data_IF_009708556312
#
_entry.id   IF_009708556312
#
_cell.length_a   1.000
_cell.length_b   1.000
_cell.length_c   1.000
_cell.angle_alpha   90.00
_cell.angle_beta   90.00
_cell.angle_gamma   90.00
#
_symmetry.space_group_name_H-M   'P 1'
#
loop_
_entity.id
_entity.type
_entity.pdbx_description
1 polymer ?
#
# COMPACT_ATOMS: atom_id res chain seq x y z
N UNK A 1 -3.94 38.72 17.59
CA UNK A 1 -5.40 38.27 18.49
C UNK A 1 -6.72 38.83 18.27
N UNK A 2 -6.37 40.34 17.85
CA UNK A 2 -7.72 41.37 17.54
C UNK A 2 -7.85 40.82 15.94
N UNK A 3 -6.84 40.67 15.40
CA UNK A 3 -7.13 40.54 13.63
C UNK A 3 -7.37 39.53 12.90
N UNK A 4 -7.37 38.24 13.73
CA UNK A 4 -7.90 36.80 13.41
C UNK A 4 -9.15 36.77 14.20
N UNK A 5 -10.03 38.15 15.04
CA UNK A 5 -11.16 37.90 14.92
C UNK A 5 -12.15 39.32 13.88
N UNK A 6 -11.97 38.81 12.56
CA UNK A 6 -11.89 40.04 11.43
C UNK A 6 -13.73 40.52 11.34
N UNK A 7 -14.44 39.70 11.86
CA UNK A 7 -15.92 40.10 12.25
C UNK A 7 -16.46 40.00 13.07
N UNK A 8 -16.19 39.96 14.34
CA UNK A 8 -17.11 39.84 15.45
C UNK A 8 -17.04 41.39 16.56
N UNK A 9 -15.78 42.26 16.28
CA UNK A 9 -15.54 43.30 17.63
C UNK A 9 -15.26 44.18 17.15
N UNK A 10 -15.32 45.06 16.31
CA UNK A 10 -15.13 46.19 15.87
C UNK A 10 -13.60 47.17 16.27
N UNK A 11 -13.11 46.74 17.06
CA UNK A 11 -11.20 47.07 17.59
C UNK A 11 -10.33 47.82 16.54
N UNK A 12 -10.56 47.22 15.36
CA UNK A 12 -9.74 47.82 14.10
C UNK A 12 -9.33 49.47 13.93
N UNK A 13 -10.76 50.16 14.41
CA UNK A 13 -10.32 51.34 14.20
C UNK A 13 -9.47 52.07 15.13
N UNK A 14 -9.65 51.47 15.83
CA UNK A 14 -8.98 52.39 17.35
C UNK A 14 -7.05 51.64 17.09
N UNK A 15 -7.57 50.68 16.64
CA UNK A 15 -5.69 49.86 16.43
C UNK A 15 -5.13 51.11 15.07
N UNK A 16 -5.81 51.29 13.87
CA UNK A 16 -5.66 52.12 13.13
C UNK A 16 -4.95 53.50 13.64
N UNK A 17 -6.13 53.87 14.22
CA UNK A 17 -5.70 55.31 14.51
C UNK A 17 -4.17 55.19 15.61
N UNK A 18 -4.25 54.40 16.59
CA UNK A 18 -3.20 54.65 17.59
C UNK A 18 -1.86 53.92 16.47
N UNK A 19 -1.72 53.32 15.80
CA UNK A 19 -0.62 53.04 15.24
C UNK A 19 -0.20 53.89 14.08
N UNK A 20 -1.43 54.57 13.17
CA UNK A 20 -0.67 55.06 12.05
C UNK A 20 -0.59 56.79 12.97
N UNK A 21 -1.19 56.96 13.98
CA UNK A 21 -1.03 58.46 14.88
C UNK A 21 0.22 58.38 15.51
N UNK A 22 0.50 57.38 15.95
CA UNK A 22 2.24 57.13 16.50
C UNK A 22 3.67 56.95 15.40
N UNK A 23 2.90 56.57 14.31
CA UNK A 23 4.13 56.89 12.85
C UNK A 23 3.89 58.29 12.74
N UNK A 24 2.88 58.97 13.12
CA UNK A 24 2.88 60.44 12.19
C UNK A 24 3.65 61.46 13.17
N UNK A 25 3.61 60.96 14.82
CA UNK A 25 3.88 61.45 15.72
C UNK A 25 5.26 61.50 15.79
N UNK A 26 6.10 60.46 15.12
CA UNK A 26 7.75 59.94 15.25
C UNK A 26 8.34 60.50 13.70
N UNK A 27 7.62 61.19 12.98
CA UNK A 27 7.82 62.51 11.83
C UNK A 27 7.92 61.14 10.58
N UNK A 28 6.84 59.98 10.92
CA UNK A 28 6.08 59.34 9.30
C UNK A 28 5.48 60.13 8.44
N UNK A 29 5.31 59.82 7.31
CA UNK A 29 4.61 60.21 6.31
C UNK A 29 3.31 59.57 6.55
N UNK A 30 2.57 60.36 6.58
CA UNK A 30 0.68 59.90 7.10
C UNK A 30 0.37 58.96 6.15
N UNK A 31 0.34 58.82 4.35
CA UNK A 31 0.22 58.32 2.94
C UNK A 31 1.34 56.66 3.66
N UNK A 32 2.41 56.89 4.20
CA UNK A 32 2.78 55.91 4.63
C UNK A 32 2.67 54.88 5.29
N UNK A 33 2.46 55.36 6.21
CA UNK A 33 1.82 54.65 7.83
C UNK A 33 0.93 54.08 7.67
N UNK A 34 -0.39 54.87 6.75
CA UNK A 34 -1.82 54.42 6.29
C UNK A 34 -1.37 52.73 5.53
N UNK A 35 -0.39 53.02 4.63
CA UNK A 35 -0.59 52.20 3.55
C UNK A 35 0.63 50.65 4.37
N UNK A 36 1.38 51.52 5.25
CA UNK A 36 1.15 49.86 6.18
C UNK A 36 0.42 49.22 7.28
N UNK A 37 -0.61 49.84 7.38
CA UNK A 37 -1.49 49.00 8.68
C UNK A 37 -2.08 48.26 7.42
N UNK A 38 -2.72 48.82 6.12
CA UNK A 38 -3.52 48.14 4.69
C UNK A 38 -2.85 46.84 4.74
N UNK A 39 -1.27 47.00 4.64
CA UNK A 39 -0.40 45.89 4.42
C UNK A 39 -1.13 44.63 5.56
N UNK A 40 -0.80 45.17 6.63
CA UNK A 40 -0.84 44.07 7.89
C UNK A 40 -2.16 43.87 8.07
N UNK A 41 -3.07 44.30 7.64
CA UNK A 41 -4.53 44.00 7.60
C UNK A 41 -4.72 43.33 6.76
N UNK A 42 -4.25 43.27 5.26
CA UNK A 42 -4.26 41.80 4.83
C UNK A 42 -3.75 40.76 4.86
N UNK A 43 -2.55 40.96 5.54
CA UNK A 43 -1.87 39.68 6.17
C UNK A 43 -2.67 39.04 7.39
N UNK A 44 -3.66 39.72 8.07
CA UNK A 44 -4.83 39.36 8.78
C UNK A 44 -5.29 37.89 8.89
N UNK A 45 -6.01 37.53 7.43
CA UNK A 45 -6.23 37.00 6.93
C UNK A 45 -5.92 35.69 6.56
N UNK A 46 -4.30 35.84 6.16
CA UNK A 46 -3.27 34.74 5.53
C UNK A 46 -2.56 34.79 6.60
N UNK A 47 -2.05 35.21 7.64
CA UNK A 47 -0.96 34.48 8.77
C UNK A 47 -0.88 33.36 9.21
N UNK A 48 0.34 32.87 9.24
CA UNK A 48 0.24 31.72 10.24
C UNK A 48 1.13 31.60 11.04
N UNK A 49 0.86 31.09 12.37
CA UNK A 49 2.08 30.91 13.42
C UNK A 49 3.42 30.28 13.05
N UNK A 50 4.61 31.78 12.85
CA UNK A 50 5.86 30.46 12.56
C UNK A 50 6.44 29.93 13.45
N UNK A 51 5.96 29.96 14.84
CA UNK A 51 7.04 28.70 15.98
C UNK A 51 5.97 27.35 15.17
N UNK A 52 4.60 27.77 15.09
CA UNK A 52 4.29 26.32 14.38
C UNK A 52 4.91 25.45 13.52
N UNK A 53 5.23 26.65 12.59
CA UNK A 53 5.33 26.27 11.33
C UNK A 53 6.85 25.87 10.85
N UNK A 54 7.70 26.35 12.07
CA UNK A 54 9.22 25.87 12.11
C UNK A 54 9.39 24.51 12.96
N UNK A 55 8.57 24.36 13.98
CA UNK A 55 8.49 22.96 14.44
C UNK A 55 7.84 21.99 13.60
N UNK A 56 6.97 22.34 12.78
CA UNK A 56 6.84 21.20 11.46
C UNK A 56 7.80 21.14 10.47
N UNK A 57 8.75 22.22 9.94
CA UNK A 57 9.24 22.33 8.74
C UNK A 57 10.70 21.27 9.68
N UNK A 58 10.91 21.51 10.70
CA UNK A 58 12.51 20.50 11.33
C UNK A 58 12.20 19.00 11.53
N UNK A 59 10.47 18.92 11.57
CA UNK A 59 10.23 17.36 11.30
C UNK A 59 10.42 16.80 9.64
N UNK A 60 9.85 17.26 9.23
CA UNK A 60 9.95 17.31 7.92
C UNK A 60 11.31 17.47 7.20
N UNK A 61 11.96 18.37 7.77
CA UNK A 61 13.61 18.51 6.92
C UNK A 61 14.66 16.91 7.63
N UNK A 62 13.92 16.60 8.78
CA UNK A 62 14.69 15.85 9.51
C UNK A 62 14.33 14.22 8.51
N UNK A 63 13.06 14.10 8.08
CA UNK A 63 12.73 12.67 7.87
C UNK A 63 13.24 12.94 6.18
N UNK A 64 13.02 13.64 5.61
CA UNK A 64 13.56 14.23 4.10
C UNK A 64 15.12 13.58 3.90
N UNK A 65 16.02 14.37 4.91
CA UNK A 65 17.26 14.11 5.39
C UNK A 65 17.53 12.69 5.23
N UNK A 66 16.84 12.05 6.24
CA UNK A 66 16.96 10.66 6.55
C UNK A 66 16.37 9.40 5.13
N UNK A 67 15.60 10.16 4.74
CA UNK A 67 15.00 9.21 3.69
C UNK A 67 16.15 9.47 2.20
N UNK A 68 16.84 10.80 2.19
CA UNK A 68 17.68 10.95 1.21
C UNK A 68 19.00 10.43 1.37
N UNK A 69 19.38 10.18 2.49
CA UNK A 69 20.95 9.33 3.04
C UNK A 69 20.70 7.76 3.78
N UNK A 70 19.77 7.61 4.26
CA UNK A 70 19.54 6.58 4.60
C UNK A 70 17.89 5.42 4.04
N UNK A 71 18.00 5.36 3.14
CA UNK A 71 16.00 5.33 2.49
C UNK A 71 15.79 4.03 3.28
N UNK A 72 17.04 2.79 3.51
CA UNK A 72 16.51 1.65 4.18
C UNK A 72 15.92 1.36 5.38
N UNK A 73 16.53 2.37 6.19
CA UNK A 73 16.23 2.85 7.46
C UNK A 73 15.12 3.48 7.63
N UNK A 74 14.92 4.57 6.62
CA UNK A 74 13.20 5.59 7.20
C UNK A 74 12.69 4.53 6.14
N UNK A 75 12.62 3.90 5.30
CA UNK A 75 11.57 2.39 5.13
C UNK A 75 11.08 1.43 6.08
N UNK A 76 12.34 0.95 6.82
CA UNK A 76 11.79 -0.01 8.06
C UNK A 76 11.30 0.58 9.15
N UNK A 77 12.06 1.79 9.14
CA UNK A 77 11.12 2.96 10.61
C UNK A 77 9.87 2.93 10.18
N UNK A 78 9.08 3.30 9.08
CA UNK A 78 7.86 3.83 8.36
C UNK A 78 6.73 2.03 8.51
N UNK A 79 7.55 1.26 8.13
CA UNK A 79 6.97 0.16 8.01
C UNK A 79 6.59 -0.56 9.26
N UNK A 80 7.52 -0.67 10.49
CA UNK A 80 7.79 -0.66 11.72
C UNK A 80 6.71 0.31 12.46
N UNK A 81 6.33 1.42 12.25
CA UNK A 81 5.45 2.29 12.59
C UNK A 81 3.94 1.86 11.90
N UNK A 82 3.53 1.07 11.14
CA UNK A 82 2.48 0.53 11.00
C UNK A 82 1.45 -0.07 11.86
N UNK A 83 -0.05 0.64 11.84
CA UNK A 83 -0.75 1.27 10.76
C UNK A 83 -0.34 2.87 11.08
N UNK A 84 0.33 3.22 9.61
CA UNK A 84 -0.19 4.90 9.55
C UNK A 84 -0.67 5.44 8.60
N UNK A 85 -1.59 6.65 8.87
CA UNK A 85 -2.67 7.30 8.03
C UNK A 85 -2.33 7.07 6.58
N UNK A 86 -1.22 7.57 5.97
CA UNK A 86 -1.17 7.93 4.42
C UNK A 86 -0.70 6.87 3.36
N UNK A 87 0.60 6.45 3.64
CA UNK A 87 1.29 5.09 2.74
C UNK A 87 0.81 3.88 3.08
N UNK A 88 0.60 2.99 2.33
CA UNK A 88 0.68 1.65 2.41
C UNK A 88 2.05 1.19 2.64
N UNK A 89 1.86 -0.25 3.11
CA UNK A 89 3.06 -0.80 2.96
C UNK A 89 3.63 -1.00 1.61
N UNK A 90 2.96 -1.29 0.76
CA UNK A 90 3.10 -1.83 -1.07
C UNK A 90 4.11 -0.36 -1.59
N UNK A 91 3.77 0.65 -1.27
CA UNK A 91 3.94 2.05 -1.67
C UNK A 91 5.34 2.44 -1.09
N UNK A 92 5.65 1.94 0.27
CA UNK A 92 6.78 2.42 0.96
C UNK A 92 7.84 0.82 0.41
N UNK A 93 7.12 0.20 0.17
CA UNK A 93 8.88 -0.76 -0.39
C UNK A 93 8.75 -0.49 -2.16
N UNK A 94 7.77 -0.30 -2.66
CA UNK A 94 7.81 0.57 -3.68
C UNK A 94 9.19 1.67 -4.22
N UNK A 95 8.84 2.77 -3.57
CA UNK A 95 9.50 4.04 -2.83
C UNK A 95 11.27 3.28 -2.65
N UNK A 96 11.29 2.47 -1.97
CA UNK A 96 12.47 2.10 -1.06
C UNK A 96 13.54 1.40 -1.98
N UNK A 97 12.97 0.65 -3.42
CA UNK A 97 13.18 0.04 -4.26
C UNK A 97 13.52 1.37 -4.99
N UNK A 98 12.74 2.17 -5.40
CA UNK A 98 12.98 3.22 -6.55
C UNK A 98 14.21 4.36 -6.26
N UNK A 99 14.59 4.06 -4.32
CA UNK A 99 16.03 4.61 -4.00
C UNK A 99 16.96 3.59 -4.49
N UNK A 100 16.95 2.42 -5.27
CA UNK A 100 18.49 1.53 -5.35
C UNK A 100 18.04 0.60 -4.05
N UNK A 101 17.46 0.60 -2.95
CA UNK A 101 17.58 -0.63 -2.03
C UNK A 101 16.80 -1.69 -2.41
N UNK A 102 17.70 -2.92 -2.21
CA UNK A 102 17.60 -4.35 -2.30
C UNK A 102 16.32 -4.52 -0.65
N UNK A 103 15.04 -5.11 -1.24
CA UNK A 103 14.16 -5.77 -0.50
C UNK A 103 13.92 -7.09 -0.64
N UNK A 104 13.97 -7.62 0.78
CA UNK A 104 14.08 -8.89 0.92
C UNK A 104 12.97 -9.19 1.42
N UNK A 105 12.38 -10.33 0.79
CA UNK A 105 10.80 -11.24 1.47
C UNK A 105 11.04 -11.43 3.21
N UNK A 106 9.88 -11.70 3.27
CA UNK A 106 9.44 -12.46 4.51
C UNK A 106 10.07 -13.76 4.61
N UNK A 107 10.80 -14.38 5.25
CA UNK A 107 11.29 -15.91 5.39
C UNK A 107 11.24 -16.27 6.62
N UNK A 108 11.48 -17.94 6.84
CA UNK A 108 11.28 -18.38 8.30
C UNK A 108 12.36 -18.59 8.93
N UNK A 109 13.67 -18.14 8.29
CA UNK A 109 15.17 -18.47 8.79
C UNK A 109 15.76 -17.10 8.89
N UNK A 110 15.06 -15.77 8.86
CA UNK A 110 15.46 -14.76 8.23
C UNK A 110 15.16 -13.26 8.94
N UNK A 111 13.92 -13.73 8.69
CA UNK A 111 12.85 -12.37 9.42
C UNK A 111 12.29 -12.08 10.69
N UNK A 112 12.94 -11.08 11.30
CA UNK A 112 12.06 -11.11 12.92
C UNK A 112 10.88 -10.47 12.43
N UNK A 113 9.93 -10.24 13.91
CA UNK A 113 8.92 -10.08 13.93
C UNK A 113 9.21 -8.26 13.39
N UNK A 114 9.93 -7.33 13.71
CA UNK A 114 10.03 -6.21 13.08
C UNK A 114 10.61 -6.53 11.57
N UNK A 115 10.36 -5.37 10.53
CA UNK A 115 11.47 -5.58 9.99
C UNK A 115 12.77 -5.05 10.04
N UNK A 116 13.97 -5.46 9.64
CA UNK A 116 15.46 -5.32 9.88
C UNK A 116 16.33 -4.71 9.02
N UNK A 117 17.72 -4.60 8.88
CA UNK A 117 18.21 -4.16 8.13
C UNK A 117 19.56 -5.04 7.73
N UNK A 118 19.62 -5.80 6.38
CA UNK A 118 20.82 -6.98 6.51
C UNK A 118 21.38 -6.14 5.75
N UNK A 119 22.89 -5.69 5.79
CA UNK A 119 24.11 -5.47 4.62
C UNK A 119 23.74 -4.36 3.98
N UNK A 120 22.51 -3.77 4.40
CA UNK A 120 21.90 -2.42 3.58
C UNK A 120 20.74 -2.47 2.94
N UNK A 121 20.34 -3.94 2.73
CA UNK A 121 18.98 -4.56 2.40
C UNK A 121 17.92 -4.26 3.58
N UNK A 122 16.65 -3.98 3.06
CA UNK A 122 15.22 -3.96 4.14
C UNK A 122 14.80 -5.56 3.50
N UNK A 123 15.08 -6.26 4.83
CA UNK A 123 13.95 -7.14 5.14
C UNK A 123 12.76 -7.15 5.86
N UNK A 124 11.92 -7.74 5.36
CA UNK A 124 10.32 -7.67 5.30
C UNK A 124 10.64 -8.29 6.93
N UNK A 125 9.63 -7.63 7.84
CA UNK A 125 9.68 -8.79 9.26
C UNK A 125 8.30 -9.63 8.94
N UNK A 126 7.85 -10.70 9.76
CA UNK A 126 6.96 -11.73 9.94
C UNK A 126 5.69 -10.63 10.34
N UNK A 127 5.17 -9.44 10.98
CA UNK A 127 4.16 -8.85 11.08
C UNK A 127 3.96 -8.80 9.81
N UNK A 128 4.31 -8.51 9.10
CA UNK A 128 3.37 -8.23 7.53
C UNK A 128 2.46 -9.43 6.48
N UNK A 129 3.22 -10.94 7.48
CA UNK A 129 2.33 -11.95 6.92
C UNK A 129 0.92 -11.65 7.77
N UNK A 130 -0.26 -11.78 7.16
CA UNK A 130 -1.51 -11.38 7.33
C UNK A 130 -2.16 -12.53 8.71
N UNK A 131 -2.40 -12.11 9.79
CA UNK A 131 -3.37 -12.45 10.90
C UNK A 131 -2.03 -14.10 11.40
N UNK A 132 -0.77 -13.48 11.30
CA UNK A 132 0.32 -14.23 12.05
C UNK A 132 0.52 -13.53 13.26
N UNK A 133 0.66 -14.22 14.49
CA UNK A 133 0.69 -13.89 16.04
C UNK A 133 1.65 -13.83 15.83
N UNK A 134 2.06 -12.64 16.87
CA UNK A 134 3.58 -12.48 17.55
C UNK A 134 3.96 -13.08 18.31
N UNK A 135 3.50 -14.04 19.24
CA UNK A 135 3.49 -15.32 19.95
C UNK A 135 4.16 -16.02 19.35
N UNK A 136 3.41 -16.41 17.57
CA UNK A 136 3.72 -17.88 17.05
C UNK A 136 5.44 -17.43 16.31
N UNK A 137 5.54 -16.04 15.86
CA UNK A 137 6.79 -15.31 15.39
C UNK A 137 7.68 -15.95 16.80
N UNK A 138 7.55 -14.84 17.72
CA UNK A 138 8.44 -15.45 18.26
C UNK A 138 9.19 -17.00 18.99
N UNK A 139 8.30 -17.74 19.12
CA UNK A 139 8.50 -19.36 19.18
C UNK A 139 9.53 -19.82 17.64
N UNK A 140 8.96 -19.59 16.51
CA UNK A 140 9.46 -19.48 15.42
C UNK A 140 10.73 -18.59 15.95
N UNK A 141 10.96 -17.58 15.72
CA UNK A 141 12.72 -16.73 15.83
C UNK A 141 13.58 -17.90 16.78
N UNK A 142 13.02 -18.14 17.96
CA UNK A 142 14.08 -18.55 19.37
C UNK A 142 13.91 -20.14 18.54
N UNK A 143 13.67 -20.73 17.59
CA UNK A 143 14.32 -22.00 17.25
C UNK A 143 14.70 -22.25 16.20
N UNK A 144 14.77 -21.20 15.68
CA UNK A 144 15.96 -21.48 13.97
C UNK A 144 17.61 -21.65 13.99
N UNK A 145 17.85 -22.62 13.28
CA UNK A 145 17.45 -21.79 11.65
C UNK A 145 16.92 -23.63 11.50
N UNK A 146 15.47 -23.61 10.70
CA UNK A 146 15.30 -25.34 10.11
C UNK A 146 15.36 -25.38 9.09
N UNK A 147 15.59 -26.51 8.69
CA UNK A 147 15.98 -27.57 7.41
C UNK A 147 14.50 -27.83 6.70
N UNK A 148 13.71 -28.06 7.20
CA UNK A 148 12.15 -28.49 6.96
C UNK A 148 10.94 -27.95 7.41
N UNK A 149 9.65 -27.70 6.92
CA UNK A 149 8.78 -27.28 7.34
C UNK A 149 8.07 -28.10 8.71
N UNK A 150 8.45 -29.65 8.50
CA UNK A 150 8.17 -30.27 9.98
C UNK A 150 8.70 -30.01 11.54
N UNK A 151 10.07 -29.35 11.29
CA UNK A 151 10.79 -28.83 12.16
C UNK A 151 10.21 -27.61 12.92
N UNK A 152 9.34 -26.86 12.11
CA UNK A 152 9.03 -25.40 12.65
C UNK A 152 7.99 -26.57 13.62
N UNK A 153 7.42 -27.37 13.88
CA UNK A 153 6.28 -27.89 13.96
C UNK A 153 6.78 -28.19 15.54
N UNK A 154 7.78 -29.65 15.00
CA UNK A 154 8.32 -30.08 15.70
C UNK A 154 9.17 -30.44 16.73
N UNK A 155 10.25 -28.89 16.38
CA UNK A 155 11.48 -28.11 17.19
C UNK A 155 10.70 -26.39 17.73
N UNK A 156 10.52 -25.91 16.46
CA UNK A 156 9.71 -25.01 16.79
C UNK A 156 8.51 -24.32 17.45
N UNK A 157 7.70 -25.65 17.85
CA UNK A 157 6.84 -25.18 18.33
C UNK A 157 5.29 -24.20 18.08
N UNK A 158 6.13 -24.43 16.72
CA UNK A 158 4.98 -23.39 15.85
C UNK A 158 3.69 -23.79 16.18
N UNK A 159 2.62 -23.44 15.66
CA UNK A 159 1.20 -23.86 15.30
C UNK A 159 0.64 -24.19 14.56
N UNK A 160 0.30 -25.25 13.85
CA UNK A 160 -0.07 -25.64 12.16
C UNK A 160 -0.89 -24.18 11.11
N UNK A 161 -1.75 -23.77 12.25
CA UNK A 161 -2.43 -22.86 11.40
C UNK A 161 -1.26 -21.21 11.40
N UNK A 162 -0.41 -20.92 11.84
CA UNK A 162 1.03 -20.08 11.93
C UNK A 162 1.90 -20.83 10.69
N UNK A 163 1.83 -21.92 10.46
CA UNK A 163 2.86 -22.59 9.49
C UNK A 163 2.41 -22.30 8.46
N UNK A 164 0.92 -22.55 8.00
CA UNK A 164 -0.18 -22.52 6.81
C UNK A 164 0.19 -21.35 6.34
N UNK A 165 0.03 -20.03 7.70
CA UNK A 165 0.04 -18.81 6.96
C UNK A 165 1.41 -18.35 6.49
N UNK A 166 2.41 -19.27 6.68
CA UNK A 166 4.06 -18.85 6.73
C UNK A 166 4.04 -19.06 4.58
N UNK A 167 3.52 -20.20 4.90
CA UNK A 167 3.63 -21.01 3.33
C UNK A 167 2.88 -20.83 2.41
N UNK A 168 1.21 -19.72 3.02
CA UNK A 168 0.78 -19.29 1.78
C UNK A 168 1.56 -17.87 1.54
N UNK A 169 2.28 -17.01 2.68
CA UNK A 169 3.27 -15.53 2.59
C UNK A 169 4.66 -16.37 1.81
N UNK A 170 4.98 -17.57 1.01
CA UNK A 170 6.25 -17.74 0.45
C UNK A 170 7.12 -17.39 1.24
N UNK A 171 7.33 -17.45 2.64
CA UNK A 171 8.77 -17.81 3.62
C UNK A 171 9.28 -18.45 3.69
N UNK A 172 9.03 -19.26 3.09
CA UNK A 172 10.13 -20.70 2.60
C UNK A 172 11.11 -21.40 1.89
N UNK A 173 11.59 -19.87 1.10
CA UNK A 173 12.60 -19.43 0.81
C UNK A 173 14.03 -20.08 0.88
N UNK A 174 14.48 -19.63 2.20
CA UNK A 174 15.87 -20.16 2.43
C UNK A 174 15.72 -21.90 2.69
N UNK A 175 14.92 -22.73 2.60
CA UNK A 175 14.77 -23.96 2.85
C UNK A 175 14.11 -24.48 0.98
N UNK A 176 15.15 -23.97 0.09
CA UNK A 176 14.21 -23.86 -1.06
C UNK A 176 12.89 -24.39 -1.43
N UNK A 177 12.05 -24.28 -0.96
CA UNK A 177 10.15 -24.42 -1.07
C UNK A 177 10.15 -23.54 -2.08
N UNK A 178 8.95 -23.68 -3.19
CA UNK A 178 8.32 -22.82 -3.60
C UNK A 178 6.73 -22.72 -2.80
N UNK A 179 5.90 -21.57 -2.71
CA UNK A 179 5.03 -21.35 -2.30
C UNK A 179 3.88 -22.67 -2.45
N UNK A 180 3.58 -23.20 -3.51
CA UNK A 180 3.21 -24.59 -3.80
C UNK A 180 3.59 -25.37 -2.96
N UNK A 181 4.92 -26.22 -2.66
CA UNK A 181 5.57 -27.05 -2.04
C UNK A 181 5.30 -27.07 -1.01
N UNK A 182 5.87 -25.82 -0.07
CA UNK A 182 5.38 -25.65 1.08
C UNK A 182 4.16 -25.23 1.67
N UNK A 183 2.86 -24.68 0.98
CA UNK A 183 1.90 -25.29 1.01
C UNK A 183 1.37 -26.68 1.51
N UNK A 184 1.68 -27.58 0.46
CA UNK A 184 1.32 -29.03 0.53
C UNK A 184 2.42 -29.57 1.57
N UNK A 185 3.45 -29.83 2.21
CA UNK A 185 3.93 -30.21 2.89
C UNK A 185 3.50 -29.16 4.52
N UNK A 186 2.55 -27.96 4.74
CA UNK A 186 2.30 -27.55 5.80
C UNK A 186 0.94 -28.22 5.84
N UNK A 187 0.38 -28.78 4.86
CA UNK A 187 -0.89 -29.34 5.00
C UNK A 187 -0.89 -30.32 5.48
N UNK A 188 0.29 -31.09 5.62
CA UNK A 188 0.37 -32.66 5.97
C UNK A 188 0.87 -32.60 6.99
N UNK A 189 0.79 -31.70 8.17
CA UNK A 189 1.43 -31.33 9.44
C UNK A 189 -0.03 -32.01 9.94
N UNK A 190 0.04 -32.81 11.06
CA UNK A 190 -1.07 -33.11 12.30
C UNK A 190 -1.29 -32.11 13.45
N UNK A 191 -2.06 -31.90 13.36
CA UNK A 191 -2.64 -30.76 14.85
C UNK A 191 -2.53 -31.45 15.94
N UNK A 192 -2.86 -32.59 16.09
CA UNK A 192 -2.76 -33.77 16.95
C UNK A 192 -1.28 -33.88 17.64
N UNK A 193 -1.08 -33.65 18.88
CA UNK A 193 0.28 -34.44 19.37
C UNK A 193 0.86 -36.01 18.98
N UNK A 194 2.05 -36.32 19.00
CA UNK A 194 2.30 -36.84 18.60
C UNK A 194 2.08 -38.52 18.94
N UNK A 195 1.76 -39.44 18.64
CA UNK A 195 0.85 -40.19 19.54
C UNK A 195 2.18 -40.65 20.20
N UNK A 196 1.93 -41.85 22.16
CA UNK A 196 2.83 -41.21 22.94
C UNK A 196 4.20 -42.88 22.32
N UNK A 197 3.65 -43.82 21.69
CA UNK A 197 4.21 -45.12 21.54
C UNK A 197 5.19 -44.43 20.49
N UNK A 198 5.15 -44.15 19.27
CA UNK A 198 6.06 -43.24 18.54
C UNK A 198 7.07 -42.44 19.25
N UNK A 199 6.80 -41.54 20.13
CA UNK A 199 7.62 -40.49 20.46
C UNK A 199 8.18 -41.74 21.50
N UNK A 200 7.97 -42.96 22.40
CA UNK A 200 8.80 -43.77 23.30
C UNK A 200 9.76 -44.18 22.18
N UNK A 201 9.61 -44.88 20.80
CA UNK A 201 10.28 -45.59 20.10
C UNK A 201 11.43 -44.43 18.98
N UNK A 202 11.37 -43.34 19.22
CA UNK A 202 12.12 -42.06 18.33
C UNK A 202 11.67 -42.49 16.92
N UNK A 203 10.33 -42.95 16.58
CA UNK A 203 9.81 -43.32 15.27
C UNK A 203 8.94 -42.17 14.45
N UNK A 204 8.87 -41.73 13.62
CA UNK A 204 7.88 -40.84 12.74
C UNK A 204 6.65 -41.89 13.20
N UNK A 205 5.65 -40.86 13.24
CA UNK A 205 4.11 -41.34 13.12
C UNK A 205 4.11 -42.01 11.73
N UNK A 206 4.52 -41.30 10.77
CA UNK A 206 4.74 -41.61 9.28
C UNK A 206 5.63 -42.28 8.85
N UNK A 207 5.34 -43.20 8.01
CA UNK A 207 6.93 -43.82 6.89
C UNK A 207 6.77 -42.41 5.97
N UNK A 208 8.81 -42.92 5.75
CA UNK A 208 9.17 -41.71 4.69
C UNK A 208 8.45 -41.81 3.72
N UNK A 209 7.96 -40.42 3.02
CA UNK A 209 7.22 -40.62 1.92
C UNK A 209 8.28 -41.21 0.49
N UNK A 210 7.44 -41.95 0.09
CA UNK A 210 8.16 -43.12 -0.93
C UNK A 210 8.29 -42.81 -2.38
N UNK A 211 7.59 -41.36 -2.60
CA UNK A 211 7.80 -40.58 -3.65
C UNK A 211 7.85 -39.48 -3.54
N UNK A 212 8.74 -38.33 -4.02
CA UNK A 212 8.36 -36.99 -3.82
C UNK A 212 7.18 -36.41 -4.28
N UNK A 213 6.02 -35.78 -3.88
CA UNK A 213 4.85 -35.02 -4.94
C UNK A 213 5.25 -34.25 -6.17
N UNK A 214 5.10 -34.65 -7.45
CA UNK A 214 5.35 -33.71 -8.65
C UNK A 214 4.88 -32.59 -8.67
N UNK A 215 4.45 -31.54 -8.14
CA UNK A 215 3.62 -30.49 -7.54
C UNK A 215 3.83 -29.87 -9.33
N UNK A 216 2.73 -28.95 -10.21
CA UNK A 216 3.14 -28.66 -11.00
C UNK A 216 3.76 -27.38 -10.60
N UNK A 217 4.74 -25.99 -11.80
CA UNK A 217 5.08 -24.90 -11.15
C UNK A 217 4.27 -23.88 -10.91
N UNK A 218 4.08 -23.17 -10.39
CA UNK A 218 3.18 -22.07 -9.56
C UNK A 218 3.59 -20.77 -10.56
N UNK A 219 2.45 -20.38 -11.69
CA UNK A 219 2.74 -19.27 -12.49
C UNK A 219 2.89 -17.95 -11.60
N UNK A 220 3.74 -17.16 -11.91
CA UNK A 220 3.94 -15.74 -11.39
C UNK A 220 2.64 -15.39 -11.29
N UNK A 221 1.97 -15.02 -11.75
CA UNK A 221 0.62 -14.27 -11.79
C UNK A 221 -0.23 -14.90 -10.37
N UNK A 222 0.00 -15.99 -10.49
CA UNK A 222 -0.87 -16.74 -9.32
C UNK A 222 0.32 -16.47 -7.99
N UNK A 223 1.51 -16.33 -8.11
CA UNK A 223 2.62 -15.79 -7.30
C UNK A 223 2.16 -14.60 -6.57
N UNK A 224 2.05 -13.53 -7.65
CA UNK A 224 1.60 -11.88 -7.38
C UNK A 224 0.14 -11.99 -6.31
N UNK A 225 -0.70 -12.83 -7.17
CA UNK A 225 -2.12 -12.34 -6.20
C UNK A 225 -1.99 -13.20 -5.34
N UNK A 226 -1.40 -14.05 -4.65
CA UNK A 226 -1.08 -14.93 -3.49
C UNK A 226 -0.24 -13.75 -2.42
N UNK A 227 0.83 -13.18 -3.30
CA UNK A 227 1.36 -12.27 -2.42
C UNK A 227 0.45 -11.04 -1.94
N UNK A 228 -0.60 -10.28 -2.79
CA UNK A 228 -1.72 -9.38 -1.82
C UNK A 228 -2.46 -9.65 -1.02
N UNK A 229 -3.07 -11.22 -1.05
CA UNK A 229 -3.90 -11.81 -0.32
C UNK A 229 -2.89 -11.88 1.20
N UNK A 230 -2.09 -12.13 1.32
CA UNK A 230 -1.38 -12.73 2.90
C UNK A 230 -0.28 -11.83 3.55
N UNK A 231 0.47 -10.62 2.30
CA UNK A 231 1.36 -9.95 2.69
C UNK A 231 0.72 -8.46 2.15
N UNK A 232 -0.22 -8.17 1.47
CA UNK A 232 -0.78 -6.96 0.97
C UNK A 232 -0.04 -6.09 0.15
N UNK A 233 1.30 -6.85 -0.61
CA UNK A 233 2.31 -5.99 -1.11
C UNK A 233 3.14 -7.65 -1.94
N UNK A 234 3.82 -7.21 -3.35
CA UNK A 234 4.28 -8.15 -4.35
C UNK A 234 6.05 -7.56 -4.50
N UNK A 235 7.10 -8.49 -3.83
CA UNK A 235 7.95 -8.11 -4.33
C UNK A 235 8.43 -8.16 -5.93
N UNK A 236 7.60 -9.53 -6.58
CA UNK A 236 8.02 -10.24 -7.86
C UNK A 236 7.49 -9.80 -8.89
N UNK A 237 6.45 -8.79 -8.62
CA UNK A 237 5.73 -8.23 -10.34
C UNK A 237 4.39 -7.36 -9.44
N UNK A 238 4.18 -6.29 -10.16
CA UNK A 238 2.88 -5.24 -10.33
C UNK A 238 1.76 -6.22 -10.85
N UNK A 239 0.59 -6.10 -10.13
CA UNK A 239 -0.78 -6.62 -10.60
C UNK A 239 -0.90 -6.22 -12.40
N UNK A 240 -1.11 -4.83 -12.52
CA UNK A 240 -1.25 -4.23 -14.01
C UNK A 240 -0.31 -5.01 -14.82
N UNK A 241 1.12 -4.90 -14.70
CA UNK A 241 1.97 -5.70 -15.75
C UNK A 241 1.36 -7.38 -16.70
N UNK A 242 0.61 -7.81 -15.80
CA UNK A 242 -0.09 -8.81 -16.02
C UNK A 242 -1.20 -8.40 -17.38
N UNK A 243 -1.86 -7.36 -17.32
CA UNK A 243 -2.79 -6.91 -17.96
C UNK A 243 -2.33 -6.06 -18.79
N UNK A 244 -1.02 -5.88 -18.89
CA UNK A 244 -0.76 -4.28 -19.86
C UNK A 244 -0.81 -4.83 -20.98
N UNK A 245 -0.60 -6.06 -22.06
CA UNK A 245 -0.60 -6.03 -23.35
C UNK A 245 -2.19 -6.09 -23.57
N UNK A 246 -3.41 -6.48 -22.81
CA UNK A 246 -4.63 -6.07 -23.29
C UNK A 246 -5.03 -4.64 -23.31
N UNK A 247 -4.48 -3.89 -22.35
CA UNK A 247 -4.64 -2.21 -21.80
C UNK A 247 -4.07 -1.62 -23.40
N UNK A 248 -2.95 -2.22 -23.38
CA UNK A 248 -2.04 -1.79 -24.46
C UNK A 248 -2.66 -1.50 -26.26
N UNK A 249 -3.16 -2.96 -26.24
CA UNK A 249 -4.10 -3.13 -27.22
C UNK A 249 -5.15 -1.91 -27.75
N UNK A 250 -5.80 -2.18 -26.08
CA UNK A 250 -7.14 -0.92 -26.51
C UNK A 250 -6.50 0.60 -25.95
N UNK A 251 -4.92 0.80 -26.39
CA UNK A 251 -4.64 2.53 -26.21
C UNK A 251 -4.51 2.67 -25.17
N UNK A 252 -4.56 2.29 -23.99
CA UNK A 252 -4.81 2.72 -22.56
C UNK A 252 -2.69 3.08 -22.67
N UNK A 253 -2.60 3.92 -21.49
CA UNK A 253 -1.87 4.35 -21.39
C UNK A 253 -0.99 4.27 -20.35
N UNK A 254 0.29 4.21 -19.63
CA UNK A 254 1.29 4.18 -18.52
C UNK A 254 0.84 5.41 -17.61
N UNK A 255 1.66 5.15 -16.39
CA UNK A 255 1.56 6.71 -15.78
C UNK A 255 3.11 7.34 -16.10
N UNK A 256 4.03 6.76 -16.59
CA UNK A 256 5.24 6.80 -16.97
C UNK A 256 5.31 7.93 -18.08
N UNK A 257 3.90 7.68 -18.78
CA UNK A 257 4.15 8.26 -20.25
C UNK A 257 3.09 9.75 -20.33
N UNK A 258 2.43 9.99 -19.22
CA UNK A 258 1.65 11.40 -18.24
C UNK A 258 3.14 12.67 -18.37
N UNK A 259 4.05 12.87 -18.10
CA UNK A 259 4.70 13.89 -18.51
C UNK A 259 4.87 14.50 -19.85
N UNK A 260 5.51 13.25 -20.59
CA UNK A 260 5.22 13.59 -22.04
C UNK A 260 4.08 14.13 -23.11
N UNK A 261 3.03 13.90 -22.15
CA UNK A 261 1.78 14.70 -22.73
C UNK A 261 1.05 15.85 -23.26
N UNK A 262 0.81 16.84 -23.74
CA UNK A 262 0.80 17.68 -23.42
C UNK A 262 -0.64 18.11 -23.14
N UNK A 263 -0.30 19.41 -22.56
CA UNK A 263 -2.00 19.67 -21.87
C UNK A 263 -3.28 19.87 -22.42
N UNK A 264 -4.43 19.27 -21.75
CA UNK A 264 -5.66 19.58 -23.07
C UNK A 264 -6.07 18.18 -23.53
N UNK A 265 -4.88 16.99 -23.17
CA UNK A 265 -5.07 15.64 -24.21
C UNK A 265 -6.09 14.87 -23.91
N UNK A 266 -6.42 14.36 -24.48
CA UNK A 266 -7.52 13.26 -24.09
C UNK A 266 -6.82 11.69 -23.98
N UNK A 267 -6.95 11.09 -23.06
CA UNK A 267 -5.79 10.21 -22.37
C UNK A 267 -6.99 9.22 -21.70
N UNK A 268 -6.27 8.08 -21.75
CA UNK A 268 -7.17 6.54 -21.24
C UNK A 268 -6.07 5.34 -21.05
N UNK A 269 -6.22 5.63 -19.26
CA UNK A 269 -5.33 4.97 -18.24
C UNK A 269 -6.11 4.08 -17.59
N UNK A 270 -5.67 2.63 -17.00
CA UNK A 270 -6.13 2.35 -15.96
C UNK A 270 -5.12 1.40 -14.82
N UNK A 271 -5.66 2.04 -13.41
CA UNK A 271 -4.86 1.13 -12.47
C UNK A 271 -5.11 0.91 -10.79
N UNK A 272 -4.72 0.16 -9.86
CA UNK A 272 -5.25 0.58 -9.00
C UNK A 272 -5.49 1.25 -7.96
N UNK A 273 -6.31 1.31 -7.81
CA UNK A 273 -7.07 2.76 -6.61
C UNK A 273 -6.53 2.99 -5.53
N UNK A 274 -5.41 3.07 -4.79
CA UNK A 274 -4.89 3.38 -3.96
C UNK A 274 -5.41 4.24 -2.68
N UNK A 275 -5.98 5.15 -2.81
CA UNK A 275 -5.94 6.98 -1.81
C UNK A 275 -7.24 7.35 -2.39
N UNK A 276 -8.01 7.67 -2.02
CA UNK A 276 -9.52 8.70 -2.70
C UNK A 276 -9.61 9.38 -1.36
N UNK A 277 -10.10 11.12 -1.51
CA UNK A 277 -9.80 12.25 -0.58
C UNK A 277 -10.83 12.81 -1.12
N UNK A 278 -11.89 13.13 -0.16
CA UNK A 278 -12.60 14.26 -0.72
C UNK A 278 -13.03 15.64 0.19
N UNK A 279 -11.68 16.43 0.60
CA UNK A 279 -11.90 17.22 1.53
C UNK A 279 -12.68 18.50 1.83
N UNK A 280 -13.04 19.12 2.99
CA UNK A 280 -14.43 19.50 2.95
C UNK A 280 -14.08 21.38 2.45
N UNK A 281 -12.97 21.23 2.31
CA UNK A 281 -12.61 22.66 1.72
C UNK A 281 -12.72 22.70 -0.14
N UNK A 282 -12.75 21.83 -0.79
CA UNK A 282 -12.23 21.40 -2.08
C UNK A 282 -13.70 21.25 -2.81
N UNK A 283 -14.86 22.05 -2.13
CA UNK A 283 -16.18 22.32 -2.53
C UNK A 283 -17.14 20.95 -3.80
N UNK A 284 -16.44 19.65 -2.42
CA UNK A 284 -17.13 18.54 -2.70
C UNK A 284 -16.11 17.35 -4.70
N UNK A 285 -14.84 18.35 -4.77
CA UNK A 285 -14.21 17.16 -5.59
C UNK A 285 -13.28 16.28 -4.75
N UNK A 286 -13.65 15.34 -5.65
CA UNK A 286 -12.60 13.76 -5.12
C UNK A 286 -11.57 14.05 -6.06
N UNK A 287 -10.70 13.71 -5.54
CA UNK A 287 -9.44 13.02 -5.61
C UNK A 287 -8.54 11.77 -5.59
N UNK A 288 -8.44 10.80 -6.69
CA UNK A 288 -7.89 9.61 -6.69
C UNK A 288 -6.84 9.32 -7.09
N UNK A 289 -5.65 8.62 -6.41
CA UNK A 289 -4.67 8.33 -6.85
C UNK A 289 -5.00 6.86 -7.10
N UNK A 290 -4.39 6.78 -8.70
CA UNK A 290 -4.33 5.36 -9.50
C UNK A 290 -2.40 4.72 -9.27
N UNK A 291 -2.74 3.79 -9.20
CA UNK A 291 -0.85 2.94 -9.14
C UNK A 291 -0.83 2.17 -10.25
N UNK A 292 -0.10 1.92 -11.60
CA UNK A 292 0.78 0.95 -12.19
C UNK A 292 1.80 0.36 -11.99
N UNK A 293 2.07 -0.60 -12.95
CA UNK A 293 3.76 -0.76 -12.60
C UNK A 293 4.69 0.07 -12.70
N UNK A 294 4.59 1.45 -13.30
CA UNK A 294 5.20 2.33 -13.69
C UNK A 294 4.78 3.53 -13.02
N UNK A 295 3.97 3.63 -12.31
CA UNK A 295 4.26 4.67 -11.62
C UNK A 295 2.71 5.04 -11.02
N UNK A 296 2.37 6.98 -10.30
CA UNK A 296 1.10 6.61 -9.91
C UNK A 296 0.66 8.01 -10.68
N UNK A 297 -0.55 7.90 -10.86
CA UNK A 297 -1.20 9.31 -11.40
C UNK A 297 -2.15 9.55 -10.48
N UNK A 298 -2.35 10.49 -10.71
CA UNK A 298 -3.52 11.84 -9.68
C UNK A 298 -4.80 12.49 -11.01
N UNK A 299 -6.15 11.70 -10.02
CA UNK A 299 -7.29 11.42 -10.84
C UNK A 299 -7.82 13.21 -10.20
N UNK A 300 -8.31 14.04 -11.17
CA UNK A 300 -9.33 14.88 -10.52
C UNK A 300 -10.90 14.43 -10.63
N UNK A 301 -11.79 14.10 -10.23
CA UNK A 301 -13.08 14.09 -10.38
C UNK A 301 -13.83 15.25 -9.41
N UNK A 302 -14.71 15.89 -10.76
CA UNK A 302 -15.68 16.95 -10.57
C UNK A 302 -17.11 16.35 -9.63
N UNK A 303 -17.90 17.34 -9.06
CA UNK A 303 -19.16 16.84 -8.33
C UNK A 303 -20.42 16.11 -9.26
N UNK A 304 -20.10 16.93 -10.30
CA UNK A 304 -20.80 16.11 -11.68
C UNK A 304 -20.74 14.91 -11.93
N UNK A 305 -19.56 14.28 -12.29
CA UNK A 305 -19.16 12.87 -12.46
C UNK A 305 -18.67 12.01 -11.58
N UNK A 306 -18.97 12.76 -10.22
CA UNK A 306 -18.79 11.83 -8.85
C UNK A 306 -20.48 11.58 -8.81
N UNK A 307 -21.60 12.26 -8.47
CA UNK A 307 -23.12 11.80 -8.64
C UNK A 307 -23.23 10.84 -9.86
N UNK A 308 -22.50 10.95 -10.44
CA UNK A 308 -23.25 10.53 -11.77
C UNK A 308 -22.65 8.43 -11.59
N UNK A 309 -21.65 9.17 -11.38
CA UNK A 309 -20.72 7.70 -11.57
C UNK A 309 -19.90 7.16 -9.93
N UNK A 310 -20.81 7.39 -8.85
CA UNK A 310 -20.33 7.47 -7.22
C UNK A 310 -20.75 5.86 -7.04
N UNK A 311 -20.95 4.52 -7.50
CA UNK A 311 -20.66 3.09 -7.31
C UNK A 311 -19.33 3.17 -7.45
N UNK A 312 -18.98 3.18 -9.04
CA UNK A 312 -17.42 3.01 -9.71
C UNK A 312 -16.11 3.80 -9.24
N UNK A 313 -16.46 5.43 -8.38
CA UNK A 313 -15.69 6.37 -7.75
C UNK A 313 -15.24 5.58 -6.62
N UNK A 314 -16.70 5.16 -5.51
CA UNK A 314 -16.11 4.75 -4.15
C UNK A 314 -16.28 3.15 -4.03
N UNK A 315 -16.14 2.31 -4.92
CA UNK A 315 -16.16 0.43 -5.06
C UNK A 315 -15.03 0.29 -5.74
N UNK A 316 -14.50 0.62 -6.80
CA UNK A 316 -13.38 -0.01 -7.62
C UNK A 316 -12.45 -0.13 -7.28
N UNK A 317 -11.48 -1.31 -7.63
CA UNK A 317 -10.16 -1.42 -6.78
C UNK A 317 -9.00 -1.68 -7.82
N UNK A 318 -9.60 -1.79 -9.41
CA UNK A 318 -8.90 -1.58 -10.40
C UNK A 318 -9.67 -0.62 -11.30
N UNK A 319 -9.64 0.39 -11.53
CA UNK A 319 -10.19 1.74 -12.00
C UNK A 319 -9.60 1.87 -13.61
N UNK A 320 -10.54 1.87 -14.89
CA UNK A 320 -10.09 2.93 -16.06
C UNK A 320 -10.66 3.56 -16.39
N UNK A 321 -9.80 5.05 -16.36
CA UNK A 321 -10.21 6.30 -16.55
C UNK A 321 -10.51 6.56 -17.74
N UNK A 322 -10.83 7.31 -18.31
CA UNK A 322 -10.93 8.60 -19.74
C UNK A 322 -10.73 9.88 -19.24
N UNK A 323 -10.05 10.42 -19.33
CA UNK A 323 -10.11 12.00 -19.11
C UNK A 323 -8.98 12.85 -19.94
N UNK A 324 -8.85 13.96 -19.62
CA UNK A 324 -7.84 15.36 -20.16
C UNK A 324 -6.83 15.20 -19.27
N UNK A 325 -5.66 15.84 -19.55
CA UNK A 325 -4.63 15.95 -19.04
C UNK A 325 -4.82 17.66 -18.51
N UNK A 326 -4.34 17.71 -17.58
CA UNK A 326 -3.95 19.05 -16.72
C UNK A 326 -3.04 19.06 -16.08
N UNK A 327 -2.21 20.29 -16.64
CA UNK A 327 -0.78 20.45 -16.48
C UNK A 327 -0.89 21.52 -15.13
N UNK A 328 -0.69 21.78 -14.16
CA UNK A 328 -0.52 23.30 -13.02
C UNK A 328 1.47 23.54 -14.12
N UNK A 329 1.08 24.99 -14.19
CA UNK A 329 2.33 25.30 -14.94
C UNK A 329 3.16 26.15 -13.41
N UNK A 330 2.55 25.70 -12.26
CA UNK A 330 3.00 26.73 -10.93
C UNK A 330 3.86 25.47 -10.56
N UNK A 331 3.48 24.41 -10.24
CA UNK A 331 4.00 23.29 -9.50
C UNK A 331 4.42 22.23 -10.51
N UNK A 332 4.25 22.13 -11.66
CA UNK A 332 4.37 20.73 -12.70
C UNK A 332 3.67 19.97 -12.28
N UNK A 333 2.84 19.65 -11.26
CA UNK A 333 1.58 18.66 -11.47
C UNK A 333 0.85 17.88 -12.23
N UNK A 334 0.84 17.04 -12.16
CA UNK A 334 -0.06 16.32 -13.29
C UNK A 334 -1.44 15.97 -12.43
N UNK A 335 -2.58 16.16 -13.41
CA UNK A 335 -3.97 15.55 -12.99
C UNK A 335 -4.59 14.68 -14.27
N UNK A 336 -4.98 13.99 -13.99
CA UNK A 336 -5.73 13.73 -15.39
C UNK A 336 -7.90 13.64 -14.52
N UNK A 337 -8.47 14.75 -15.25
CA UNK A 337 -9.77 15.34 -15.39
C UNK A 337 -10.61 13.94 -15.75
N UNK A 338 -11.28 13.75 -14.68
CA UNK A 338 -11.81 12.37 -15.02
C UNK A 338 -13.20 12.48 -16.32
N UNK A 339 -13.85 12.09 -16.89
CA UNK A 339 -14.54 12.51 -17.79
C UNK A 339 -15.38 11.01 -18.09
N UNK A 340 -14.72 10.35 -17.89
CA UNK A 340 -15.77 8.58 -17.85
C UNK A 340 -14.67 7.44 -16.87
N UNK A 341 -15.38 7.17 -15.65
CA UNK A 341 -14.96 6.13 -14.91
C UNK A 341 -15.57 4.70 -15.47
N UNK A 342 -14.51 3.61 -15.68
CA UNK A 342 -15.27 2.37 -15.53
C UNK A 342 -14.58 1.12 -14.80
N UNK A 343 -15.30 0.61 -13.63
CA UNK A 343 -14.86 -0.35 -12.98
C UNK A 343 -14.36 -1.66 -13.45
N UNK A 344 -13.14 -1.85 -13.58
CA UNK A 344 -12.05 -3.26 -14.03
C UNK A 344 -12.01 -4.26 -12.92
N UNK A 345 -12.11 -4.29 -11.89
CA UNK A 345 -12.59 -4.89 -10.52
C UNK A 345 -12.35 -6.35 -11.24
N UNK A 346 -13.25 -6.53 -11.79
CA UNK A 346 -13.14 -8.23 -12.34
C UNK A 346 -12.52 -8.81 -13.13
N UNK A 347 -11.35 -7.38 -13.73
CA UNK A 347 -10.24 -8.18 -14.49
C UNK A 347 -9.31 -8.89 -13.21
N UNK A 348 -9.41 -8.09 -12.37
CA UNK A 348 -8.31 -9.14 -11.13
C UNK A 348 -8.24 -10.21 -10.73
N UNK A 349 -9.60 -11.31 -10.64
CA UNK A 349 -9.89 -12.37 -11.02
C UNK A 349 -9.36 -13.61 -12.12
N UNK A 350 -8.92 -12.19 -13.03
CA UNK A 350 -8.83 -13.47 -14.61
C UNK A 350 -6.81 -13.54 -14.16
N UNK A 351 -6.40 -12.89 -13.52
CA UNK A 351 -5.30 -12.90 -13.22
C UNK A 351 -4.49 -14.46 -12.14
N UNK A 352 -6.15 -14.80 -11.71
CA UNK A 352 -5.83 -16.56 -10.89
C UNK A 352 -6.33 -17.09 -12.15
N UNK A 353 -6.96 -17.00 -13.01
CA UNK A 353 -8.12 -17.95 -14.05
C UNK A 353 -7.14 -18.24 -15.50
N UNK A 354 -6.13 -16.99 -15.89
CA UNK A 354 -5.46 -17.05 -17.27
C UNK A 354 -4.83 -18.16 -17.01
N UNK A 355 -4.10 -18.69 -16.39
CA UNK A 355 -2.65 -19.56 -16.45
C UNK A 355 -3.01 -21.05 -15.76
N UNK A 356 -4.37 -20.91 -15.18
CA UNK A 356 -4.63 -22.59 -14.92
C UNK A 356 -5.21 -23.08 -16.30
N UNK A 357 -4.38 -24.19 -17.08
CA UNK A 357 -5.58 -24.67 -18.20
C UNK A 357 -6.50 -25.11 -17.62
N UNK A 358 -7.78 -25.02 -17.22
CA UNK A 358 -8.97 -26.14 -17.15
C UNK A 358 -8.94 -27.27 -17.58
N UNK A 359 -8.10 -28.24 -16.98
CA UNK A 359 -7.90 -29.24 -17.11
C UNK A 359 -8.68 -30.33 -15.83
N UNK A 360 -9.20 -29.40 -15.17
CA UNK A 360 -10.66 -30.26 -14.39
C UNK A 360 -11.95 -29.89 -15.46
N UNK A 361 -11.76 -30.87 -16.24
CA UNK A 361 -13.16 -31.61 -16.73
C UNK A 361 -13.23 -33.02 -16.93
N UNK A 362 -13.44 -33.56 -16.45
CA UNK A 362 -13.87 -35.16 -16.84
C UNK A 362 -13.35 -36.15 -15.85
N UNK A 363 -13.39 -36.94 -14.62
CA UNK A 363 -12.84 -38.07 -14.08
C UNK A 363 -13.31 -37.92 -12.78
N UNK A 364 -14.33 -39.35 -13.10
CA UNK A 364 -15.37 -39.45 -12.12
C UNK A 364 -14.95 -40.24 -10.40
N UNK A 365 -15.68 -39.41 -9.52
CA UNK A 365 -14.84 -40.06 -8.23
C UNK A 365 -15.44 -39.35 -7.02
N UNK A 366 -16.16 -39.20 -6.31
CA UNK A 366 -16.89 -39.43 -4.81
C UNK A 366 -16.01 -38.67 -4.17
N UNK A 367 -16.90 -37.38 -3.23
CA UNK A 367 -16.36 -36.37 -2.39
C UNK A 367 -17.28 -35.30 -2.38
N UNK A 368 -18.41 -34.98 -1.45
CA UNK A 368 -19.48 -33.77 -1.27
C UNK A 368 -18.15 -32.95 -0.37
N UNK A 369 -17.18 -31.82 -1.58
CA UNK A 369 -16.49 -30.42 -1.11
C UNK A 369 -17.85 -29.33 -0.36
N UNK A 370 -18.02 -29.21 1.20
CA UNK A 370 -17.84 -28.23 1.62
C UNK A 370 -17.34 -27.48 2.26
N UNK A 371 -16.94 -25.96 1.98
CA UNK A 371 -15.58 -25.64 2.61
C UNK A 371 -16.30 -25.32 3.61
N UNK A 372 -15.48 -25.45 4.91
CA UNK A 372 -16.27 -24.32 5.95
C UNK A 372 -16.53 -23.03 5.61
N UNK A 373 -17.97 -22.42 6.35
CA UNK A 373 -18.38 -21.02 5.72
C UNK A 373 -17.69 -20.16 5.00
N UNK A 374 -16.75 -19.97 4.37
CA UNK A 374 -16.37 -19.13 3.89
C UNK A 374 -15.87 -18.83 2.33
N UNK A 375 -16.11 -17.60 1.82
CA UNK A 375 -16.32 -17.15 0.39
C UNK A 375 -15.69 -18.09 -0.45
N UNK A 376 -16.66 -18.46 -1.57
CA UNK A 376 -15.64 -19.17 -2.92
C UNK A 376 -14.49 -18.55 -2.99
N UNK A 377 -13.64 -19.22 -3.56
CA UNK A 377 -12.27 -18.48 -4.05
C UNK A 377 -12.46 -17.29 -5.32
N UNK A 378 -13.36 -17.33 -5.98
CA UNK A 378 -13.89 -16.10 -6.58
C UNK A 378 -14.21 -14.89 -6.12
N UNK A 379 -14.38 -15.17 -5.01
CA UNK A 379 -15.45 -13.82 -4.32
C UNK A 379 -13.95 -13.44 -3.03
N UNK A 380 -13.08 -14.28 -3.15
CA UNK A 380 -11.55 -13.91 -2.07
C UNK A 380 -11.02 -12.57 -2.73
N UNK A 381 -11.18 -11.50 -1.38
CA UNK A 381 -10.56 -9.78 -2.09
C UNK A 381 -9.14 -10.01 -2.23
N UNK A 382 -9.06 -10.03 -3.31
CA UNK A 382 -7.37 -10.13 -3.87
C UNK A 382 -6.26 -9.14 -3.25
N UNK A 383 -6.89 -7.91 -3.36
CA UNK A 383 -6.05 -6.37 -3.40
C UNK A 383 -6.94 -5.65 -2.28
N UNK A 384 -5.98 -5.38 -1.10
CA UNK A 384 -6.77 -4.28 -0.10
C UNK A 384 -7.77 -3.54 -0.74
N UNK A 385 -8.59 -2.93 0.28
CA UNK A 385 -9.14 -1.41 -0.22
C UNK A 385 -8.61 -0.64 -0.01
N UNK A 386 -8.95 0.19 -0.62
CA UNK A 386 -8.12 1.66 -1.27
C UNK A 386 -8.69 2.44 0.54
N UNK A 387 -7.74 3.66 0.30
CA UNK A 387 -7.78 4.34 2.05
C UNK A 387 -8.10 5.87 1.88
N UNK A 388 -9.73 5.62 2.18
CA UNK A 388 -10.82 6.72 2.18
C UNK A 388 -10.72 7.63 3.38
N UNK A 389 -10.42 8.84 2.81
CA UNK A 389 -10.65 9.87 3.83
C UNK A 389 -11.51 10.57 3.79
N UNK A 390 -12.99 10.81 4.61
CA UNK A 390 -14.10 11.94 4.39
C UNK A 390 -13.77 13.21 5.05
#
# INVERSE_FOLDING_TARGET
KAMATFRSRGNIEVLQDKMVGRMVERGYDPDFAQRCFDQIKGFGEYGFPESHAASFAHLVYVSSWLKWKYPAAFACGLLNSQPMGFYAPAQIVRDTKEHGVEVLSVDVNYSDWDCTLEGGALRLGLRQVEGLQREAADRLVSARPYAHVEDLRSRGRVPVHAIERLAAADAFRSIALDRRAALWDARALKQAPDLPLFVAADARDEGAELEPARLPEMPLSEHVVNDYQTIRLSLKAHPMAFLRERYTAQKFITADRLPGIRDGKRVSMAGLVLIRQRPGSAKGVCFITLEDETGIANLVVWPNVFDKQRKIVMGARLMAIHGIIQKDADDGVIHVVAKRLEDHSHMLRHLSEELMPSTLNQGDGGGSWRPAAATHPRDAEIIPKSRDFH
#
